data_IF_400657293702
#
_entry.id   IF_400657293702
#
_cell.length_a   1.000
_cell.length_b   1.000
_cell.length_c   1.000
_cell.angle_alpha   90.00
_cell.angle_beta   90.00
_cell.angle_gamma   90.00
#
_symmetry.space_group_name_H-M   'P 1'
#
loop_
_entity.id
_entity.type
_entity.pdbx_description
1 polymer ?
#
# COMPACT_ATOMS: atom_id res chain seq x y z
N UNK A 1 0.94 -21.57 12.15
CA UNK A 1 0.32 -20.39 11.97
C UNK A 1 1.08 -19.28 11.31
N UNK A 2 2.43 -18.99 10.80
CA UNK A 2 2.82 -18.15 9.67
C UNK A 2 2.39 -17.93 8.41
N UNK A 3 2.50 -19.65 7.93
CA UNK A 3 1.82 -19.90 6.60
C UNK A 3 0.27 -19.71 6.64
N UNK A 4 -0.38 -19.22 7.31
CA UNK A 4 -2.03 -18.33 7.12
C UNK A 4 -2.34 -17.76 7.20
N UNK A 5 -1.13 -16.41 7.45
CA UNK A 5 -1.14 -15.12 7.35
C UNK A 5 -0.21 -14.84 5.82
N UNK A 6 -0.99 -14.16 5.10
CA UNK A 6 -0.59 -13.01 4.47
C UNK A 6 0.22 -11.90 4.59
N UNK A 7 1.03 -11.10 4.15
CA UNK A 7 1.04 -10.00 4.50
C UNK A 7 1.55 -9.10 2.74
N UNK A 8 1.40 -7.72 3.21
CA UNK A 8 1.44 -7.07 2.15
C UNK A 8 1.94 -5.70 2.51
N UNK A 9 3.18 -5.30 2.51
CA UNK A 9 4.09 -4.35 2.57
C UNK A 9 3.98 -3.22 2.07
N UNK A 10 4.21 -2.02 2.61
CA UNK A 10 4.18 -0.47 2.02
C UNK A 10 5.65 -0.53 1.10
N UNK A 11 6.85 -1.36 1.27
CA UNK A 11 7.97 -1.06 -0.39
C UNK A 11 7.65 -2.26 -0.81
N UNK A 12 6.72 -2.90 -0.98
CA UNK A 12 6.76 -4.28 -1.86
C UNK A 12 6.88 -5.06 -1.65
N UNK A 13 8.55 -5.04 -1.17
CA UNK A 13 9.05 -5.78 -0.41
C UNK A 13 9.52 -7.07 -1.72
N UNK A 14 9.51 -6.40 -3.14
CA UNK A 14 10.28 -7.67 -3.66
C UNK A 14 11.78 -7.48 -4.37
N UNK A 15 11.91 -8.64 -4.39
CA UNK A 15 13.46 -9.06 -5.26
C UNK A 15 13.34 -8.29 -6.74
N UNK A 16 13.84 -6.90 -6.75
CA UNK A 16 13.77 -6.49 -7.81
C UNK A 16 14.28 -7.20 -8.96
N UNK A 17 15.83 -7.82 -8.96
CA UNK A 17 16.04 -8.52 -9.99
C UNK A 17 15.19 -9.75 -10.52
N UNK A 18 14.34 -10.22 -9.82
CA UNK A 18 13.50 -11.16 -10.14
C UNK A 18 12.57 -10.68 -11.20
N UNK A 19 12.22 -11.97 -11.96
CA UNK A 19 10.25 -11.84 -12.57
C UNK A 19 9.59 -11.91 -11.59
N UNK A 20 8.98 -11.31 -12.15
CA UNK A 20 7.32 -10.98 -11.72
C UNK A 20 6.64 -12.67 -11.52
N UNK A 21 6.47 -13.13 -12.19
CA UNK A 21 6.64 -15.05 -11.55
C UNK A 21 7.23 -15.33 -10.71
N UNK A 22 8.46 -15.48 -10.71
CA UNK A 22 9.56 -15.88 -9.75
C UNK A 22 9.22 -14.98 -8.39
N UNK A 23 9.09 -13.54 -8.00
CA UNK A 23 8.19 -12.55 -7.31
C UNK A 23 6.94 -13.36 -6.12
N UNK A 24 6.23 -13.82 -7.43
CA UNK A 24 4.68 -14.29 -6.58
C UNK A 24 4.84 -15.61 -6.44
N UNK A 25 5.73 -16.53 -7.04
CA UNK A 25 6.25 -17.68 -6.60
C UNK A 25 7.20 -17.96 -5.32
N UNK A 26 7.79 -16.81 -5.26
CA UNK A 26 8.34 -16.95 -3.58
C UNK A 26 7.72 -16.68 -2.23
N UNK A 27 6.47 -16.11 -2.55
CA UNK A 27 5.62 -16.88 -1.51
C UNK A 27 4.74 -18.72 -1.47
N UNK A 28 5.69 -19.04 -2.29
CA UNK A 28 5.21 -20.83 -1.73
C UNK A 28 6.49 -21.56 -1.16
N UNK A 29 7.82 -20.65 -0.64
CA UNK A 29 8.87 -21.00 -0.11
C UNK A 29 8.35 -21.56 0.91
N UNK A 30 7.99 -21.65 2.00
CA UNK A 30 7.50 -22.20 2.76
C UNK A 30 6.62 -23.41 2.37
N UNK A 31 6.37 -24.37 1.42
CA UNK A 31 5.58 -25.12 0.88
C UNK A 31 6.29 -25.99 0.14
N UNK A 32 7.38 -25.77 -0.33
CA UNK A 32 8.38 -26.59 -0.96
C UNK A 32 9.72 -26.79 -0.21
N UNK A 33 10.02 -28.17 -0.80
CA UNK A 33 11.20 -28.33 0.27
C UNK A 33 12.52 -27.62 -0.21
N UNK A 34 13.30 -27.75 0.72
CA UNK A 34 14.75 -27.18 0.77
C UNK A 34 15.13 -26.80 -0.52
N UNK A 35 15.75 -28.10 -1.31
CA UNK A 35 16.09 -28.90 -2.50
C UNK A 35 15.33 -28.00 -3.79
N UNK A 36 14.00 -28.09 -3.68
CA UNK A 36 13.28 -27.01 -4.74
C UNK A 36 13.23 -25.97 -4.62
N UNK A 37 12.74 -25.29 -3.46
CA UNK A 37 13.01 -24.01 -3.29
C UNK A 37 14.67 -23.56 -3.31
N UNK A 38 15.75 -24.13 -3.43
CA UNK A 38 17.00 -23.56 -3.85
C UNK A 38 17.00 -24.03 -5.35
N UNK A 39 16.73 -24.62 -5.94
CA UNK A 39 16.55 -25.15 -7.31
C UNK A 39 15.81 -24.36 -8.25
N UNK A 40 15.21 -23.30 -7.55
CA UNK A 40 13.72 -22.33 -7.75
C UNK A 40 13.00 -23.35 -8.78
N UNK A 41 12.51 -24.97 -8.68
CA UNK A 41 11.61 -25.91 -8.73
C UNK A 41 10.79 -25.65 -8.52
N UNK A 42 9.41 -25.20 -8.83
CA UNK A 42 7.75 -25.20 -8.21
C UNK A 42 6.96 -25.80 -9.20
N UNK A 43 6.05 -26.79 -8.35
CA UNK A 43 5.39 -27.62 -8.65
C UNK A 43 4.56 -26.50 -10.07
N UNK A 44 3.89 -27.63 -10.79
CA UNK A 44 3.62 -27.30 -12.24
C UNK A 44 1.74 -26.12 -11.21
N UNK A 45 1.59 -27.09 -10.23
CA UNK A 45 0.06 -26.58 -9.67
C UNK A 45 0.26 -25.09 -9.02
N UNK A 46 1.38 -24.70 -8.63
CA UNK A 46 1.83 -23.82 -7.87
C UNK A 46 2.34 -22.48 -9.58
N UNK A 47 2.75 -22.99 -10.16
CA UNK A 47 3.23 -22.00 -11.54
C UNK A 47 1.45 -21.40 -11.82
N UNK A 48 0.76 -22.38 -12.23
CA UNK A 48 -0.79 -22.66 -12.82
C UNK A 48 -1.56 -21.41 -12.14
N UNK A 49 -1.70 -21.62 -10.64
CA UNK A 49 -1.79 -20.72 -9.57
C UNK A 49 -1.59 -19.14 -9.11
N UNK A 50 -0.19 -18.81 -9.73
CA UNK A 50 0.79 -17.64 -9.78
C UNK A 50 0.06 -17.27 -11.18
N UNK A 51 0.02 -17.84 -12.10
CA UNK A 51 -0.36 -17.10 -13.73
C UNK A 51 -1.94 -17.12 -13.57
N UNK A 52 -2.87 -17.82 -12.72
CA UNK A 52 -4.61 -17.50 -12.41
C UNK A 52 -4.53 -15.67 -11.45
N UNK A 53 -3.79 -16.16 -10.47
CA UNK A 53 -3.04 -14.62 -9.82
C UNK A 53 -3.16 -13.47 -10.75
N UNK A 54 -1.88 -13.88 -11.56
CA UNK A 54 -1.37 -12.45 -12.37
C UNK A 54 -2.12 -11.93 -13.37
N UNK A 55 -2.97 -13.01 -13.85
CA UNK A 55 -4.31 -12.63 -14.76
C UNK A 55 -5.04 -12.13 -13.89
N UNK A 56 -5.58 -12.42 -12.71
CA UNK A 56 -7.09 -11.61 -12.30
C UNK A 56 -6.32 -10.32 -12.02
N UNK A 57 -4.84 -9.58 -11.44
CA UNK A 57 -4.52 -8.72 -11.26
C UNK A 57 -4.14 -8.12 -12.48
N UNK A 58 -4.31 -8.55 -13.90
CA UNK A 58 -4.05 -7.33 -15.04
C UNK A 58 -2.64 -8.06 -15.53
N UNK A 59 -1.86 -8.86 -15.08
CA UNK A 59 0.05 -8.68 -15.02
C UNK A 59 0.31 -9.98 -15.51
N UNK A 60 -0.83 -11.03 -16.64
CA UNK A 60 -0.22 -12.23 -16.98
C UNK A 60 0.58 -11.58 -18.41
N UNK A 61 0.42 -10.67 -18.75
CA UNK A 61 1.20 -10.01 -20.06
C UNK A 61 2.89 -9.84 -19.46
N UNK A 62 3.42 -9.78 -17.98
CA UNK A 62 4.48 -8.85 -17.69
C UNK A 62 5.07 -10.22 -17.02
N UNK A 63 5.16 -11.80 -17.04
CA UNK A 63 5.29 -12.69 -15.96
C UNK A 63 7.26 -12.77 -16.05
N UNK A 64 7.55 -12.21 -17.47
CA UNK A 64 8.97 -12.44 -17.75
C UNK A 64 9.33 -11.29 -17.17
N UNK A 65 8.53 -10.09 -16.91
CA UNK A 65 9.65 -8.40 -16.74
C UNK A 65 9.74 -8.63 -15.00
N UNK A 66 11.04 -8.12 -15.32
CA UNK A 66 11.57 -7.96 -13.96
C UNK A 66 10.77 -7.22 -13.02
N UNK A 67 11.19 -7.15 -11.51
CA UNK A 67 10.42 -6.39 -10.78
C UNK A 67 10.75 -4.65 -10.97
N UNK A 68 11.88 -4.32 -10.95
CA UNK A 68 12.53 -3.25 -10.94
C UNK A 68 12.26 -2.71 -12.22
N UNK A 69 11.82 -3.15 -13.45
CA UNK A 69 11.23 -3.04 -14.90
C UNK A 69 9.58 -2.47 -14.40
N UNK A 70 8.82 -2.38 -13.21
CA UNK A 70 7.32 -2.30 -13.39
C UNK A 70 7.23 -0.62 -12.14
N UNK A 71 6.00 -0.17 -12.88
CA UNK A 71 5.94 0.85 -11.57
C UNK A 71 5.06 0.73 -10.42
N UNK A 72 5.09 1.62 -9.90
CA UNK A 72 4.88 1.62 -7.94
C UNK A 72 3.67 0.45 -7.73
N UNK A 73 2.55 1.48 -8.58
CA UNK A 73 1.20 0.29 -8.64
C UNK A 73 1.04 -1.00 -9.31
N UNK A 74 2.06 -0.89 -10.21
CA UNK A 74 2.72 -2.55 -10.94
C UNK A 74 3.32 -3.46 -9.58
N UNK A 75 3.95 -3.02 -9.22
CA UNK A 75 4.91 -3.65 -8.12
C UNK A 75 4.18 -4.09 -6.57
N UNK A 76 3.12 -3.07 -6.60
CA UNK A 76 2.53 -3.36 -5.57
C UNK A 76 1.07 -4.78 -5.82
N UNK A 77 0.87 -4.49 -6.89
CA UNK A 77 0.24 -5.24 -7.47
C UNK A 77 0.62 -7.38 -7.27
N UNK A 78 1.77 -6.85 -7.86
CA UNK A 78 2.85 -8.33 -7.44
C UNK A 78 3.02 -8.84 -6.06
N UNK A 79 2.91 -7.64 -5.21
CA UNK A 79 3.30 -7.99 -3.73
C UNK A 79 2.00 -8.71 -3.20
N UNK A 80 0.67 -7.94 -3.87
CA UNK A 80 -1.00 -8.51 -3.43
C UNK A 80 -0.76 -9.79 -3.83
N UNK A 81 -0.21 -10.17 -4.90
CA UNK A 81 -0.44 -11.83 -5.69
C UNK A 81 0.68 -12.48 -4.84
N UNK A 82 1.52 -12.37 -4.56
CA UNK A 82 2.56 -12.68 -3.53
C UNK A 82 2.06 -13.26 -2.24
N UNK A 83 0.95 -12.40 -1.27
CA UNK A 83 0.81 -12.46 -0.32
C UNK A 83 -0.35 -13.72 -0.45
N UNK A 84 -1.06 -13.76 -1.64
CA UNK A 84 -2.28 -14.34 -2.02
C UNK A 84 -1.96 -15.72 -2.60
N UNK A 85 -1.04 -16.17 -2.80
CA UNK A 85 -0.68 -17.66 -3.47
C UNK A 85 -0.30 -18.48 -2.48
N UNK A 86 -0.12 -17.92 -0.86
CA UNK A 86 -0.17 -18.61 0.16
C UNK A 86 -1.25 -19.15 0.12
N UNK A 87 -2.52 -18.94 0.10
CA UNK A 87 -3.48 -19.39 0.32
C UNK A 87 -4.41 -19.13 1.81
N UNK A 88 -3.79 -17.59 2.52
CA UNK A 88 -4.13 -17.39 4.07
C UNK A 88 -5.32 -17.41 3.73
N UNK A 89 -5.40 -17.35 5.57
CA UNK A 89 -6.82 -17.03 6.07
C UNK A 89 -6.79 -15.86 6.65
N UNK A 90 -5.58 -15.10 6.86
CA UNK A 90 -5.85 -13.72 7.34
C UNK A 90 -5.01 -12.76 6.62
N UNK A 91 -5.34 -11.49 6.09
CA UNK A 91 -4.53 -10.62 5.07
C UNK A 91 -4.05 -9.93 6.20
N UNK A 92 -2.59 -9.21 6.30
CA UNK A 92 -2.03 -8.07 7.30
C UNK A 92 -1.66 -6.88 5.93
N UNK A 93 -1.88 -5.87 6.15
CA UNK A 93 -1.53 -4.88 5.08
C UNK A 93 -1.35 -3.87 5.54
N UNK A 94 0.15 -3.49 5.44
CA UNK A 94 0.72 -2.11 5.66
C UNK A 94 0.87 -1.32 5.02
N UNK A 95 0.18 -0.16 5.03
CA UNK A 95 0.27 0.80 4.55
C UNK A 95 0.39 0.91 2.39
N UNK A 96 -0.66 -0.15 1.97
CA UNK A 96 -0.29 -0.42 1.16
C UNK A 96 -0.57 1.22 -0.36
N UNK A 97 -0.39 1.74 -0.23
CA UNK A 97 -0.69 3.07 -0.92
C UNK A 97 0.49 4.26 -0.10
N UNK A 98 0.63 4.17 0.56
CA UNK A 98 1.65 5.09 0.93
C UNK A 98 2.72 5.87 -0.34
N UNK A 99 3.22 5.16 -1.27
CA UNK A 99 3.35 5.36 -2.64
C UNK A 99 3.20 5.79 -3.65
N UNK A 100 1.70 5.75 -4.12
CA UNK A 100 0.86 5.97 -5.22
C UNK A 100 0.00 7.32 -4.89
N UNK A 101 -0.04 7.42 -6.27
CA UNK A 101 -0.78 8.58 -6.77
C UNK A 101 -2.45 8.13 -5.56
N UNK A 102 -3.42 9.05 -6.15
CA UNK A 102 -4.76 8.91 -5.67
C UNK A 102 -5.84 8.13 -6.53
N UNK A 103 -5.31 7.79 -7.80
CA UNK A 103 -6.08 7.04 -8.22
C UNK A 103 -5.61 6.00 -8.17
N UNK A 104 -4.46 5.45 -8.34
CA UNK A 104 -4.12 4.10 -8.12
C UNK A 104 -3.93 3.80 -6.56
N UNK A 105 -3.91 4.61 -5.90
CA UNK A 105 -4.43 4.23 -3.89
C UNK A 105 -5.41 3.44 -4.15
N UNK A 106 -7.35 4.65 -4.86
CA UNK A 106 -8.13 3.73 -4.86
C UNK A 106 -8.42 2.62 -5.53
N UNK A 107 -7.67 2.07 -6.38
CA UNK A 107 -7.75 0.89 -7.11
C UNK A 107 -6.67 0.45 -6.68
N UNK A 108 -5.81 0.38 -6.17
CA UNK A 108 -5.31 -0.90 -5.27
C UNK A 108 -5.98 -1.16 -3.68
N UNK A 109 -6.50 -0.75 -3.29
CA UNK A 109 -7.34 -0.32 -2.32
C UNK A 109 -8.98 -1.31 -2.43
N UNK A 110 -9.44 -1.17 -3.72
CA UNK A 110 -10.35 -2.03 -4.21
C UNK A 110 -9.76 -3.49 -4.87
N UNK A 111 -8.78 -3.35 -4.94
CA UNK A 111 -8.36 -5.44 -5.36
C UNK A 111 -7.77 -5.73 -4.10
N UNK A 112 -7.88 -4.96 -3.14
CA UNK A 112 -7.54 -5.71 -2.19
C UNK A 112 -8.26 -6.25 -1.67
N UNK A 113 -9.92 -5.56 -1.35
CA UNK A 113 -11.01 -5.81 -1.09
C UNK A 113 -11.91 -6.83 -1.56
N UNK A 114 -11.50 -6.46 -3.33
CA UNK A 114 -12.25 -7.57 -4.07
C UNK A 114 -11.35 -8.92 -3.85
N UNK A 115 -10.69 -8.64 -3.66
CA UNK A 115 -9.97 -10.22 -3.40
C UNK A 115 -10.13 -10.86 -2.38
N UNK A 116 -9.84 -10.17 -1.03
CA UNK A 116 -10.58 -10.42 0.15
C UNK A 116 -11.85 -11.12 0.13
N UNK A 117 -12.83 -10.37 -0.15
CA UNK A 117 -14.51 -10.77 -0.21
C UNK A 117 -14.41 -12.16 -1.00
N UNK A 118 -13.99 -12.47 -2.84
CA UNK A 118 -13.60 -13.00 -3.42
C UNK A 118 -13.50 -14.75 -2.70
N UNK A 119 -12.26 -14.45 -1.23
CA UNK A 119 -11.54 -15.63 -1.13
C UNK A 119 -11.89 -15.73 0.31
N UNK A 120 -12.98 -15.26 1.23
CA UNK A 120 -13.79 -14.64 2.21
C UNK A 120 -12.67 -14.77 3.34
N UNK A 121 -11.42 -13.74 3.06
CA UNK A 121 -10.18 -13.72 3.79
C UNK A 121 -11.05 -13.06 5.21
N UNK A 122 -10.46 -12.63 6.36
CA UNK A 122 -9.92 -11.63 7.34
C UNK A 122 -9.34 -10.94 6.72
N UNK A 123 -9.33 -9.51 6.77
CA UNK A 123 -8.16 -8.43 6.21
C UNK A 123 -8.13 -7.63 6.90
N UNK A 124 -7.01 -6.67 7.67
CA UNK A 124 -6.43 -5.82 8.79
C UNK A 124 -5.91 -5.47 7.88
N UNK A 125 -5.97 -3.57 8.02
CA UNK A 125 -4.95 -2.75 6.67
C UNK A 125 -4.78 -1.93 7.97
N UNK A 126 -3.61 -1.63 8.13
CA UNK A 126 -3.01 -0.29 8.78
C UNK A 126 -3.09 0.78 7.55
N UNK A 127 -3.29 2.07 8.19
CA UNK A 127 -3.42 3.25 6.92
C UNK A 127 -3.85 4.32 7.79
N UNK A 128 -3.57 5.45 7.27
CA UNK A 128 -3.46 6.79 7.69
C UNK A 128 -4.20 7.78 7.01
N UNK A 129 -4.52 7.25 5.44
CA UNK A 129 -5.45 8.35 4.55
C UNK A 129 -6.85 7.55 5.26
N UNK A 130 -7.12 9.16 5.80
CA UNK A 130 -8.58 8.82 6.40
C UNK A 130 -9.65 8.61 5.52
N UNK A 131 -9.43 9.75 4.19
CA UNK A 131 -10.63 9.41 3.10
C UNK A 131 -10.85 7.70 2.57
N UNK A 132 -9.38 7.48 2.42
CA UNK A 132 -9.51 5.69 1.81
C UNK A 132 -10.07 4.53 2.75
N UNK A 133 -9.36 4.79 4.22
CA UNK A 133 -10.38 4.18 5.28
C UNK A 133 -11.85 4.14 5.20
N UNK A 134 -12.38 5.36 5.11
CA UNK A 134 -14.17 5.85 5.22
C UNK A 134 -14.72 5.17 3.54
N UNK A 135 -13.65 4.74 2.89
CA UNK A 135 -14.43 4.44 1.78
C UNK A 135 -14.69 2.93 1.86
N UNK A 136 -13.53 2.33 2.24
CA UNK A 136 -13.09 0.74 1.66
C UNK A 136 -13.25 0.20 3.21
N UNK A 137 -13.23 0.54 4.83
CA UNK A 137 -13.07 -0.20 5.93
C UNK A 137 -14.65 -0.13 6.17
N UNK A 138 -14.93 -1.59 6.62
CA UNK A 138 -16.54 -1.78 7.49
C UNK A 138 -15.94 -1.77 8.91
N UNK A 139 -15.17 -1.71 9.92
CA UNK A 139 -14.44 -1.22 11.16
C UNK A 139 -13.27 -0.76 11.22
N UNK A 140 -13.33 0.09 11.84
CA UNK A 140 -12.29 1.41 11.76
C UNK A 140 -11.73 1.13 13.53
N UNK A 141 -10.34 1.09 13.59
CA UNK A 141 -10.02 0.99 14.94
C UNK A 141 -8.90 2.05 15.21
N UNK A 142 -9.24 3.00 15.49
CA UNK A 142 -8.32 4.41 16.08
C UNK A 142 -7.54 4.16 17.15
N UNK A 143 -6.31 4.16 17.15
CA UNK A 143 -4.93 4.36 17.82
C UNK A 143 -4.28 5.33 17.99
N UNK A 144 -4.10 6.14 19.65
CA UNK A 144 -3.22 6.60 19.63
C UNK A 144 -2.71 6.69 20.97
N UNK A 145 -0.77 6.58 21.13
CA UNK A 145 0.05 6.40 21.64
C UNK A 145 0.03 4.71 22.17
N UNK A 146 -0.34 3.91 21.73
CA UNK A 146 -0.62 2.19 22.01
C UNK A 146 -2.03 1.91 22.63
N UNK A 147 -2.64 3.26 22.57
CA UNK A 147 -4.01 2.47 23.24
C UNK A 147 -5.37 2.73 21.82
N UNK A 148 -6.26 2.49 22.70
CA UNK A 148 -7.48 2.56 21.27
C UNK A 148 -8.66 3.45 21.65
N UNK A 149 -8.66 4.22 21.24
CA UNK A 149 -9.16 5.77 21.14
C UNK A 149 -10.40 5.46 20.57
N UNK A 150 -10.53 4.89 19.62
CA UNK A 150 -11.83 4.19 18.81
C UNK A 150 -12.02 3.19 17.99
N UNK A 151 -13.23 2.44 18.15
CA UNK A 151 -13.63 1.23 17.49
C UNK A 151 -15.00 1.48 16.88
N UNK A 152 -15.46 1.62 16.01
CA UNK A 152 -16.54 1.86 15.24
C UNK A 152 -16.69 1.76 14.10
N UNK A 153 -17.69 1.98 13.00
CA UNK A 153 -18.06 1.78 11.89
C UNK A 153 -17.24 3.16 11.14
N UNK A 154 -16.72 3.43 9.81
CA UNK A 154 -16.12 4.78 8.65
C UNK A 154 -16.79 6.01 8.67
N UNK A 155 -18.31 5.87 9.52
CA UNK A 155 -19.18 7.01 9.38
C UNK A 155 -19.18 7.60 10.97
N UNK A 156 -18.69 6.69 12.10
CA UNK A 156 -18.52 7.49 13.03
C UNK A 156 -17.04 8.46 12.86
N UNK A 157 -16.43 8.28 12.38
CA UNK A 157 -15.11 9.49 11.90
C UNK A 157 -15.50 10.71 12.04
N UNK A 158 -16.05 11.08 12.54
CA UNK A 158 -15.95 12.60 12.56
C UNK A 158 -14.98 13.33 13.03
N UNK A 159 -15.07 14.39 12.71
CA UNK A 159 -13.79 15.42 13.35
C UNK A 159 -13.21 15.59 14.38
N UNK A 160 -14.19 15.33 15.80
CA UNK A 160 -13.82 14.82 17.19
C UNK A 160 -13.13 13.87 17.50
N UNK A 161 -13.43 12.68 16.61
CA UNK A 161 -13.04 11.30 16.90
C UNK A 161 -11.67 11.65 16.20
N UNK A 162 -11.44 12.11 14.84
CA UNK A 162 -10.19 12.24 14.22
C UNK A 162 -8.82 13.22 14.89
N UNK A 163 -9.64 14.41 15.89
CA UNK A 163 -8.90 15.09 16.67
C UNK A 163 -8.40 13.89 17.87
N UNK A 164 -9.22 13.41 18.22
CA UNK A 164 -8.51 12.01 19.16
C UNK A 164 -8.05 11.40 18.81
N UNK A 165 -7.59 10.43 17.79
CA UNK A 165 -6.68 10.00 17.15
C UNK A 165 -5.46 11.02 17.10
N UNK A 166 -5.42 11.65 15.96
CA UNK A 166 -4.39 11.97 15.82
C UNK A 166 -3.90 13.74 16.49
N UNK A 167 -4.33 14.40 17.17
CA UNK A 167 -4.62 16.05 17.97
C UNK A 167 -5.05 16.87 17.17
N UNK A 168 -4.89 17.54 17.96
CA UNK A 168 -5.08 19.00 17.23
C UNK A 168 -4.80 19.92 16.03
N UNK A 169 -3.33 19.56 16.03
CA UNK A 169 -2.99 20.08 14.99
C UNK A 169 -2.48 19.54 13.72
N UNK A 170 -2.50 18.04 13.43
CA UNK A 170 -2.52 17.33 12.86
C UNK A 170 -2.97 17.20 11.47
N UNK A 171 -4.14 16.85 11.81
CA UNK A 171 -5.10 16.38 10.58
C UNK A 171 -6.20 17.18 9.90
N UNK A 172 -6.47 18.52 10.17
CA UNK A 172 -6.60 20.00 9.47
C UNK A 172 -5.30 20.07 8.13
N UNK A 173 -4.42 19.95 8.52
CA UNK A 173 -3.47 20.39 7.99
C UNK A 173 -3.46 19.39 6.27
N UNK A 174 -3.36 18.34 6.42
CA UNK A 174 -3.94 17.26 5.31
C UNK A 174 -5.25 17.13 4.72
N UNK A 175 -6.12 17.83 4.96
CA UNK A 175 -7.38 18.19 4.69
C UNK A 175 -7.05 18.95 3.47
N UNK A 176 -6.24 19.93 2.82
CA UNK A 176 -6.29 20.95 1.85
C UNK A 176 -4.66 21.28 1.15
N UNK A 177 -3.36 20.67 1.67
CA UNK A 177 -2.29 20.70 0.13
C UNK A 177 -2.18 19.97 -0.12
N UNK A 178 -2.70 19.86 -1.48
CA UNK A 178 -1.45 19.45 -2.61
C UNK A 178 -0.12 19.56 -1.66
N UNK A 179 1.03 18.49 -1.89
CA UNK A 179 2.59 19.17 -1.64
C UNK A 179 3.21 20.10 -3.06
N UNK A 180 2.60 20.47 -4.13
CA UNK A 180 3.22 21.60 -4.54
C UNK A 180 2.90 22.74 -4.32
N UNK A 181 2.37 23.45 -3.01
CA UNK A 181 1.85 24.88 -2.44
C UNK A 181 2.67 25.24 -1.83
N UNK A 182 3.76 24.55 -1.06
CA UNK A 182 4.80 24.48 0.22
C UNK A 182 5.73 24.77 -0.01
N UNK A 183 6.20 25.45 -1.04
CA UNK A 183 7.65 25.93 -2.38
C UNK A 183 7.42 27.05 -2.99
N UNK A 184 6.57 27.61 -2.79
CA UNK A 184 6.22 29.15 -3.67
C UNK A 184 5.99 30.28 -2.72
N UNK A 185 6.11 30.47 -1.35
CA UNK A 185 6.25 31.20 -0.37
C UNK A 185 7.32 31.38 0.37
N UNK A 186 8.71 31.43 -0.44
CA UNK A 186 9.93 31.37 0.51
C UNK A 186 10.49 32.55 -0.34
N UNK A 187 9.60 32.70 -0.97
CA UNK A 187 10.60 33.41 -2.22
C UNK A 187 10.20 34.84 -2.90
N UNK A 188 9.53 35.61 -1.85
CA UNK A 188 8.86 36.53 -2.31
C UNK A 188 8.81 38.12 -1.30
N UNK A 189 10.20 37.64 -0.15
CA UNK A 189 10.40 38.84 1.06
C UNK A 189 12.09 39.43 0.68
N UNK A 190 12.81 39.19 -0.08
CA UNK A 190 14.08 39.65 -0.28
C UNK A 190 14.11 40.01 -2.03
N UNK A 191 13.78 41.57 -2.16
CA UNK A 191 14.29 42.74 -3.12
C UNK A 191 13.53 43.63 -3.22
N UNK A 192 13.38 44.96 -2.11
CA UNK A 192 13.06 46.23 -2.30
C UNK A 192 14.14 46.83 -1.35
N UNK A 193 15.40 46.85 -2.12
CA UNK A 193 15.99 48.03 -1.57
C UNK A 193 16.35 49.45 -2.68
N UNK A 194 15.45 50.21 -2.84
CA UNK A 194 15.88 51.15 -3.78
C UNK A 194 17.34 51.80 -3.29
N UNK A 195 18.31 52.16 -4.20
CA UNK A 195 19.69 52.94 -4.75
C UNK A 195 19.35 54.41 -4.45
N UNK A 196 19.03 55.52 -3.53
CA UNK A 196 19.07 56.73 -3.43
C UNK A 196 20.03 57.23 -4.28
N UNK A 197 19.28 58.25 -5.12
CA UNK A 197 19.86 59.32 -6.00
C UNK A 197 21.02 59.90 -4.88
N UNK A 198 21.97 60.68 -5.86
CA UNK A 198 22.75 61.96 -5.38
C UNK A 198 23.26 61.97 -6.03
N UNK A 199 23.06 63.26 -6.54
CA UNK A 199 23.44 63.93 -7.54
C UNK A 199 24.92 64.58 -6.83
N UNK A 200 26.05 65.05 -7.39
CA UNK A 200 26.50 66.24 -7.84
C UNK A 200 28.04 66.08 -8.76
#
# INVERSE_FOLDING_TARGET
MRRQMGMIFQEFALVERLSVMENVLSGRLGYVGFWRSFLRKFPQTDIDKAFRLLKRIGLDHMVDKRADELSGGQRQRVGIARALIQDPQLLLVDEPTASLDPKTSRQIMRLICELAHERNLACVINIHDVPLAKMFAQRVVGLRLGEIVYDGTPEGLNDDVLTEIYGEEDWHINKYAPKAAQQESSWDEEDTEEPGATAS
#
